data_IF_623447093440
#
_entry.id   IF_623447093440
#
_cell.length_a   1.000
_cell.length_b   1.000
_cell.length_c   1.000
_cell.angle_alpha   90.00
_cell.angle_beta   90.00
_cell.angle_gamma   90.00
#
_symmetry.space_group_name_H-M   'P 1'
#
loop_
_entity.id
_entity.type
_entity.pdbx_description
1 polymer ?
#
# COMPACT_ATOMS: atom_id res chain seq x y z
N UNK A 1 -19.19 -64.24 29.89
CA UNK A 1 -20.88 -63.49 29.99
C UNK A 1 -20.74 -62.22 30.17
N UNK A 2 -20.63 -61.07 29.58
CA UNK A 2 -20.58 -59.70 30.05
C UNK A 2 -21.58 -59.19 29.11
N UNK A 3 -22.57 -58.71 29.78
CA UNK A 3 -24.01 -57.74 29.52
C UNK A 3 -23.35 -56.51 28.67
N UNK A 4 -24.20 -56.38 27.59
CA UNK A 4 -23.90 -54.87 27.54
C UNK A 4 -25.05 -53.95 27.94
N UNK A 5 -25.16 -52.74 28.28
CA UNK A 5 -26.44 -52.26 28.49
C UNK A 5 -26.22 -51.64 27.39
N UNK A 6 -26.94 -51.42 26.20
CA UNK A 6 -27.37 -50.64 25.30
C UNK A 6 -28.76 -49.14 25.71
N UNK A 7 -28.14 -47.96 25.80
CA UNK A 7 -28.94 -46.98 26.55
C UNK A 7 -29.75 -46.45 25.13
N UNK A 8 -30.55 -47.11 24.79
CA UNK A 8 -32.25 -46.59 24.31
C UNK A 8 -32.08 -44.89 24.18
N UNK A 9 -31.82 -43.89 23.58
CA UNK A 9 -32.15 -42.86 23.58
C UNK A 9 -33.69 -42.53 23.11
N UNK A 10 -34.27 -42.30 23.12
CA UNK A 10 -36.06 -42.13 23.08
C UNK A 10 -36.32 -40.25 22.38
N UNK A 11 -36.01 -40.38 21.56
CA UNK A 11 -36.17 -38.68 20.71
C UNK A 11 -37.74 -39.22 20.58
N UNK A 12 -38.64 -38.43 21.22
CA UNK A 12 -40.07 -37.90 21.36
C UNK A 12 -40.04 -36.42 19.95
N UNK A 13 -40.34 -37.45 19.10
CA UNK A 13 -40.90 -36.17 17.64
C UNK A 13 -41.78 -35.10 18.54
N UNK A 14 -41.03 -33.83 18.95
CA UNK A 14 -41.81 -33.13 18.43
C UNK A 14 -42.15 -32.24 17.62
N UNK A 15 -43.64 -32.07 17.06
CA UNK A 15 -43.96 -31.59 16.23
C UNK A 15 -43.18 -30.38 16.05
N UNK A 16 -42.39 -30.22 14.44
CA UNK A 16 -41.68 -29.02 14.05
C UNK A 16 -42.88 -28.62 12.74
N UNK A 17 -43.57 -27.64 12.49
CA UNK A 17 -44.35 -27.45 11.50
C UNK A 17 -42.93 -26.43 10.63
N UNK A 18 -43.00 -27.39 9.28
CA UNK A 18 -42.27 -26.69 8.29
C UNK A 18 -42.39 -24.88 8.26
N UNK A 19 -40.88 -23.87 8.46
CA UNK A 19 -41.80 -23.12 7.84
C UNK A 19 -41.83 -22.86 6.41
N UNK A 20 -42.83 -22.22 6.11
CA UNK A 20 -43.35 -21.19 4.97
C UNK A 20 -42.64 -21.41 3.60
N UNK A 21 -42.02 -22.12 2.41
CA UNK A 21 -41.64 -21.59 1.29
C UNK A 21 -40.67 -20.59 1.78
N UNK A 22 -39.75 -19.96 2.19
CA UNK A 22 -38.90 -19.59 1.76
C UNK A 22 -38.42 -19.61 -0.03
N UNK A 23 -39.11 -18.28 -0.50
CA UNK A 23 -38.93 -18.28 -2.13
C UNK A 23 -37.02 -18.13 -2.19
N UNK A 24 -36.49 -19.46 -3.04
CA UNK A 24 -35.10 -19.62 -3.60
C UNK A 24 -34.45 -17.73 -3.45
N UNK A 25 -33.41 -17.43 -2.71
CA UNK A 25 -32.57 -16.48 -2.86
C UNK A 25 -32.61 -16.59 -4.44
N UNK A 26 -33.20 -15.68 -5.28
CA UNK A 26 -32.73 -15.33 -6.38
C UNK A 26 -31.18 -14.45 -5.91
N UNK A 27 -30.20 -14.92 -6.64
CA UNK A 27 -28.96 -14.27 -6.90
C UNK A 27 -29.45 -13.33 -8.15
N UNK A 28 -29.92 -12.24 -7.21
CA UNK A 28 -30.02 -11.14 -8.25
C UNK A 28 -28.47 -10.74 -9.02
N UNK A 29 -28.01 -10.80 -10.24
CA UNK A 29 -27.57 -10.38 -10.92
C UNK A 29 -28.02 -9.00 -11.04
N UNK A 30 -26.56 -8.18 -11.11
CA UNK A 30 -26.80 -6.52 -10.87
C UNK A 30 -27.23 -6.41 -12.43
N UNK A 31 -28.01 -6.32 -12.53
CA UNK A 31 -28.91 -5.49 -14.15
C UNK A 31 -29.66 -4.61 -13.72
N UNK A 32 -28.52 -3.32 -12.63
CA UNK A 32 -29.04 -2.33 -13.14
C UNK A 32 -29.06 -1.77 -14.78
N UNK A 33 -29.84 -0.87 -14.74
CA UNK A 33 -29.14 -0.42 -16.34
C UNK A 33 -27.91 0.45 -15.94
N UNK A 34 -27.17 0.11 -16.78
CA UNK A 34 -25.41 1.03 -16.79
C UNK A 34 -26.18 2.58 -16.83
N UNK A 35 -25.21 3.21 -15.70
CA UNK A 35 -25.20 4.64 -16.43
C UNK A 35 -24.92 4.99 -17.39
N UNK A 36 -24.82 6.15 -18.25
CA UNK A 36 -24.73 6.53 -19.46
C UNK A 36 -23.18 6.31 -19.52
N UNK A 37 -22.55 5.96 -20.73
CA UNK A 37 -21.01 5.87 -21.22
C UNK A 37 -20.73 6.77 -20.39
N UNK A 38 -19.66 7.13 -19.44
CA UNK A 38 -18.89 8.18 -19.17
C UNK A 38 -17.38 7.49 -19.90
N UNK A 39 -17.17 8.01 -21.18
CA UNK A 39 -16.40 8.04 -21.90
C UNK A 39 -15.00 7.66 -21.31
N UNK A 40 -14.27 6.34 -21.47
CA UNK A 40 -12.99 6.32 -20.63
C UNK A 40 -12.19 6.92 -21.36
N UNK A 41 -11.48 8.25 -20.94
CA UNK A 41 -10.58 9.08 -21.09
C UNK A 41 -9.34 8.87 -20.67
N UNK A 42 -8.06 8.70 -21.24
CA UNK A 42 -7.00 8.71 -20.33
C UNK A 42 -6.59 9.15 -19.09
N UNK A 43 -7.31 10.04 -18.63
CA UNK A 43 -7.47 10.89 -17.07
C UNK A 43 -8.15 9.46 -16.24
N UNK A 44 -9.56 9.15 -16.67
CA UNK A 44 -10.15 8.16 -15.83
C UNK A 44 -9.53 6.92 -15.58
N UNK A 45 -8.96 6.56 -16.83
CA UNK A 45 -8.41 5.41 -17.11
C UNK A 45 -7.13 5.23 -16.02
N UNK A 46 -6.53 6.54 -16.04
CA UNK A 46 -5.19 6.32 -15.15
C UNK A 46 -5.52 6.21 -13.53
N UNK A 47 -6.73 7.07 -13.54
CA UNK A 47 -7.19 7.27 -11.89
C UNK A 47 -7.77 6.01 -11.68
N UNK A 48 -8.47 5.22 -12.41
CA UNK A 48 -8.78 3.82 -11.76
C UNK A 48 -7.41 2.71 -11.77
N UNK A 49 -6.72 2.85 -12.35
CA UNK A 49 -5.92 2.39 -11.99
C UNK A 49 -5.12 2.19 -10.77
N UNK A 50 -4.75 4.13 -10.39
CA UNK A 50 -3.98 4.20 -9.05
C UNK A 50 -4.95 3.96 -8.14
N UNK A 51 -6.31 4.14 -8.00
CA UNK A 51 -7.42 3.77 -6.97
C UNK A 51 -7.25 2.68 -6.79
N UNK A 52 -7.06 1.15 -7.62
CA UNK A 52 -7.15 0.23 -7.76
C UNK A 52 -5.49 -0.30 -6.93
N UNK A 53 -4.63 0.16 -6.89
CA UNK A 53 -3.33 0.11 -6.70
C UNK A 53 -3.66 0.59 -4.96
N UNK A 54 -4.42 1.63 -4.50
CA UNK A 54 -4.14 2.20 -3.50
C UNK A 54 -5.26 1.17 -2.34
N UNK A 55 -6.31 0.69 -2.89
CA UNK A 55 -6.97 -0.22 -2.43
C UNK A 55 -6.07 -1.73 -2.31
N UNK A 56 -5.58 -2.23 -2.92
CA UNK A 56 -4.55 -3.30 -3.06
C UNK A 56 -3.40 -2.97 -1.98
N UNK A 57 -2.92 -1.55 -2.12
CA UNK A 57 -2.08 -1.46 -0.98
C UNK A 57 -2.28 -1.86 0.45
N UNK A 58 -3.76 -1.29 0.89
CA UNK A 58 -4.54 -1.15 2.29
C UNK A 58 -4.38 -2.63 2.72
N UNK A 59 -4.77 -3.36 1.59
CA UNK A 59 -5.35 -4.22 2.06
C UNK A 59 -4.26 -5.25 2.68
N UNK A 60 -3.04 -5.29 1.71
CA UNK A 60 -2.02 -6.25 1.87
C UNK A 60 -0.53 -5.69 2.92
N UNK A 61 -0.65 -4.80 2.98
CA UNK A 61 0.43 -3.81 3.88
C UNK A 61 -0.19 -3.45 4.68
N UNK A 62 -1.38 -3.38 5.16
CA UNK A 62 -1.74 -2.95 6.98
C UNK A 62 -1.51 -3.89 7.74
N UNK A 63 -1.95 -5.09 7.43
CA UNK A 63 -1.46 -6.09 8.57
C UNK A 63 0.12 -6.22 8.93
N UNK A 64 0.90 -5.96 7.83
CA UNK A 64 2.23 -6.21 8.41
C UNK A 64 2.34 -4.85 9.13
N UNK A 65 2.01 -3.90 9.03
CA UNK A 65 2.57 -2.31 9.04
C UNK A 65 1.96 -2.55 10.74
N UNK A 66 0.64 -2.95 11.22
CA UNK A 66 -0.09 -3.33 12.59
C UNK A 66 1.23 -4.27 13.08
N UNK A 67 1.05 -5.04 12.62
CA UNK A 67 1.29 -6.32 13.58
C UNK A 67 2.99 -6.45 13.68
N UNK A 68 3.57 -6.37 12.05
CA UNK A 68 4.80 -6.78 11.82
C UNK A 68 5.88 -6.52 12.97
N UNK A 69 5.76 -5.01 13.35
CA UNK A 69 7.02 -4.77 14.62
C UNK A 69 6.54 -4.89 15.71
N UNK A 70 5.18 -5.41 15.94
CA UNK A 70 4.62 -5.58 17.08
C UNK A 70 5.55 -6.78 17.83
N UNK A 71 5.31 -8.06 16.97
CA UNK A 71 5.49 -9.21 17.31
C UNK A 71 7.28 -9.19 17.08
N UNK A 72 7.54 -8.14 16.35
CA UNK A 72 8.89 -8.44 16.20
C UNK A 72 9.68 -7.97 17.42
N UNK A 73 9.58 -7.02 17.86
CA UNK A 73 9.77 -6.64 19.34
C UNK A 73 9.02 -7.49 20.65
N UNK A 74 8.38 -8.01 20.43
CA UNK A 74 7.74 -9.04 21.65
C UNK A 74 8.29 -10.45 21.15
N UNK A 75 9.59 -10.99 19.83
CA UNK A 75 10.31 -11.86 19.82
C UNK A 75 11.37 -12.94 21.23
N UNK A 76 11.28 -11.96 21.77
CA UNK A 76 12.49 -12.25 23.23
C UNK A 76 11.83 -12.85 24.15
N UNK A 77 10.10 -12.64 24.17
CA UNK A 77 9.15 -12.69 25.40
C UNK A 77 8.14 -13.63 24.66
N UNK A 78 8.04 -13.63 23.01
CA UNK A 78 7.18 -14.83 23.32
C UNK A 78 7.30 -15.42 21.44
N UNK A 79 8.25 -15.89 21.56
CA UNK A 79 8.96 -16.28 20.21
C UNK A 79 8.21 -17.20 18.99
N UNK A 80 6.98 -17.41 19.76
CA UNK A 80 5.76 -17.91 18.97
C UNK A 80 5.34 -16.74 17.82
N UNK A 81 5.53 -15.66 18.26
CA UNK A 81 5.19 -14.51 17.36
C UNK A 81 5.85 -14.68 16.16
N UNK A 82 6.67 -15.16 15.99
CA UNK A 82 7.70 -15.44 14.45
C UNK A 82 6.28 -16.41 13.43
N UNK A 83 5.44 -16.63 14.06
CA UNK A 83 4.47 -17.40 12.75
C UNK A 83 3.78 -16.21 12.44
N UNK A 84 3.13 -15.24 13.09
CA UNK A 84 2.32 -13.92 13.29
C UNK A 84 3.17 -13.43 11.78
N UNK A 85 4.24 -13.11 12.39
CA UNK A 85 5.43 -11.88 11.17
C UNK A 85 5.35 -12.81 9.62
N UNK A 86 5.08 -14.19 9.41
CA UNK A 86 5.48 -14.95 8.61
C UNK A 86 4.25 -14.80 7.84
N UNK A 87 2.58 -14.96 8.95
CA UNK A 87 1.93 -14.49 8.49
C UNK A 87 1.71 -13.76 7.38
N UNK A 88 1.80 -12.24 8.24
CA UNK A 88 1.55 -10.82 7.79
C UNK A 88 2.62 -10.18 6.65
N UNK A 89 4.19 -11.21 6.60
CA UNK A 89 4.84 -10.84 5.40
C UNK A 89 4.11 -11.70 4.28
N UNK A 90 3.69 -13.22 4.54
CA UNK A 90 2.74 -13.33 3.49
C UNK A 90 1.82 -12.82 2.56
N UNK A 91 0.97 -12.11 3.64
CA UNK A 91 0.15 -11.51 3.03
C UNK A 91 0.74 -10.16 2.26
N UNK A 92 1.46 -9.20 2.81
CA UNK A 92 2.16 -8.55 1.91
C UNK A 92 3.25 -8.52 0.09
N UNK A 93 3.54 -10.12 0.52
CA UNK A 93 3.86 -10.52 -1.03
C UNK A 93 2.81 -11.33 -1.85
N UNK A 94 1.58 -11.26 -1.43
CA UNK A 94 0.31 -10.81 -2.35
C UNK A 94 0.09 -9.52 -2.88
N UNK A 95 0.90 -8.79 -2.63
CA UNK A 95 -0.24 -7.36 -3.09
C UNK A 95 0.14 -7.16 -4.05
N UNK A 96 0.92 -7.81 -5.82
CA UNK A 96 1.09 -7.76 -6.65
C UNK A 96 -0.33 -8.45 -7.51
N UNK A 97 -0.81 -9.27 -6.89
CA UNK A 97 -2.30 -10.12 -7.55
C UNK A 97 -3.25 -9.54 -6.87
N UNK A 98 -2.79 -8.82 -5.77
CA UNK A 98 -4.24 -8.00 -5.15
C UNK A 98 -4.05 -6.27 -6.05
N UNK A 99 -3.25 -5.92 -6.64
CA UNK A 99 -3.11 -4.94 -7.31
C UNK A 99 -3.94 -4.83 -8.61
N UNK A 100 -3.62 -6.49 -9.41
CA UNK A 100 -4.60 -6.70 -10.44
C UNK A 100 -5.87 -6.51 -10.67
N UNK A 101 -6.59 -7.46 -9.31
CA UNK A 101 -7.67 -7.53 -8.45
C UNK A 101 -8.66 -6.32 -8.71
N UNK A 102 -7.85 -5.61 -7.63
CA UNK A 102 -8.27 -4.15 -7.28
C UNK A 102 -8.31 -3.45 -8.52
N UNK A 103 -7.41 -3.15 -9.23
CA UNK A 103 -7.70 -2.06 -10.69
C UNK A 103 -8.61 -3.55 -11.79
N UNK A 104 -8.47 -4.54 -11.93
CA UNK A 104 -10.15 -4.87 -12.50
C UNK A 104 -11.35 -4.80 -12.20
N UNK A 105 -11.29 -4.55 -10.24
CA UNK A 105 -12.85 -4.26 -10.22
C UNK A 105 -12.87 -2.96 -10.61
N UNK A 106 -11.90 -2.12 -10.26
CA UNK A 106 -11.88 -0.49 -10.79
C UNK A 106 -12.84 -0.29 -12.34
N UNK A 107 -12.58 -1.34 -13.11
CA UNK A 107 -13.23 -1.15 -14.49
C UNK A 107 -14.59 -2.02 -14.43
N UNK A 108 -15.31 -2.73 -13.64
CA UNK A 108 -15.99 -3.54 -13.48
C UNK A 108 -15.97 -4.65 -14.60
N UNK A 109 -14.96 -5.61 -14.77
CA UNK A 109 -14.65 -6.44 -15.18
C UNK A 109 -15.50 -7.49 -14.77
N UNK A 110 -15.54 -8.77 -15.46
CA UNK A 110 -16.30 -10.02 -14.60
C UNK A 110 -15.22 -10.29 -13.83
N UNK A 111 -15.58 -11.28 -13.00
CA UNK A 111 -14.74 -12.40 -12.09
C UNK A 111 -13.07 -12.74 -12.74
N UNK A 112 -13.82 -13.29 -13.83
CA UNK A 112 -12.92 -14.16 -14.69
C UNK A 112 -11.54 -13.04 -15.46
N UNK A 113 -12.25 -12.10 -15.98
CA UNK A 113 -11.80 -10.71 -16.30
C UNK A 113 -10.37 -10.40 -15.06
N UNK A 114 -11.22 -10.18 -14.13
CA UNK A 114 -10.16 -9.90 -13.17
C UNK A 114 -9.60 -10.89 -12.66
N UNK A 115 -9.43 -11.61 -12.59
CA UNK A 115 -8.60 -12.68 -11.69
C UNK A 115 -7.57 -12.78 -13.17
N UNK A 116 -7.45 -12.85 -14.00
CA UNK A 116 -7.21 -12.80 -15.22
C UNK A 116 -5.56 -11.58 -15.13
N UNK A 117 -5.87 -10.22 -14.49
CA UNK A 117 -5.70 -9.26 -14.95
C UNK A 117 -4.67 -9.72 -13.35
N UNK A 118 -4.85 -10.21 -12.10
CA UNK A 118 -4.69 -10.39 -11.36
C UNK A 118 -2.73 -11.19 -11.47
N UNK A 119 -3.41 -12.02 -12.37
CA UNK A 119 -2.16 -12.84 -12.72
C UNK A 119 -1.19 -12.18 -13.75
N UNK A 120 -1.82 -11.62 -14.54
CA UNK A 120 -1.03 -10.82 -15.36
C UNK A 120 0.23 -10.00 -14.49
N UNK A 121 -0.42 -9.29 -13.09
CA UNK A 121 0.21 -8.62 -12.58
C UNK A 121 1.53 -9.12 -11.64
N UNK A 122 0.77 -10.02 -11.25
CA UNK A 122 2.04 -11.13 -10.70
C UNK A 122 3.08 -11.38 -11.56
N UNK A 123 3.30 -11.62 -12.93
CA UNK A 123 4.14 -11.52 -13.46
C UNK A 123 4.79 -10.13 -13.63
N UNK A 124 4.45 -9.54 -13.96
CA UNK A 124 4.83 -8.40 -14.17
C UNK A 124 5.50 -7.75 -13.19
N UNK A 125 5.28 -7.98 -11.24
CA UNK A 125 6.04 -7.66 -10.43
C UNK A 125 7.22 -7.99 -9.88
N UNK A 126 7.75 -8.85 -10.92
CA UNK A 126 9.47 -9.35 -9.82
C UNK A 126 9.35 -10.10 -9.22
N UNK A 127 8.08 -10.27 -8.33
CA UNK A 127 8.15 -11.13 -7.14
C UNK A 127 8.80 -12.19 -7.21
N UNK A 128 8.28 -12.80 -8.32
CA UNK A 128 8.41 -14.25 -7.89
C UNK A 128 10.04 -14.65 -9.01
N UNK A 129 10.98 -15.32 -8.38
CA UNK A 129 12.31 -15.32 -9.24
C UNK A 129 12.36 -16.87 -9.61
N UNK A 130 12.62 -17.25 -10.66
CA UNK A 130 12.65 -18.89 -11.13
C UNK A 130 14.20 -19.73 -10.47
N UNK A 131 13.79 -20.44 -10.10
CA UNK A 131 15.13 -21.10 -9.70
C UNK A 131 15.46 -22.36 -9.96
N UNK A 132 16.61 -22.92 -9.97
CA UNK A 132 17.32 -23.52 -10.68
C UNK A 132 17.10 -25.32 -10.65
N UNK A 133 16.73 -25.09 -9.19
CA UNK A 133 15.81 -26.66 -8.45
C UNK A 133 14.63 -26.58 -9.44
N UNK A 134 14.14 -25.94 -9.80
CA UNK A 134 12.55 -25.45 -10.06
C UNK A 134 11.86 -25.01 -9.43
N UNK A 135 10.53 -24.10 -9.54
CA UNK A 135 9.68 -23.30 -8.56
C UNK A 135 9.82 -22.41 -8.84
N UNK A 136 9.63 -21.07 -7.82
CA UNK A 136 9.91 -20.29 -7.65
C UNK A 136 10.19 -19.46 -6.46
N UNK A 137 10.98 -18.42 -6.00
CA UNK A 137 11.06 -17.88 -4.87
C UNK A 137 10.56 -16.83 -5.14
N UNK A 138 9.85 -16.45 -3.90
CA UNK A 138 8.95 -15.03 -3.71
C UNK A 138 9.62 -14.52 -2.81
N UNK A 139 9.75 -13.17 -3.09
CA UNK A 139 10.52 -12.23 -2.40
C UNK A 139 10.12 -11.10 -2.75
N UNK A 140 9.68 -10.71 -1.22
CA UNK A 140 9.37 -8.73 -1.09
C UNK A 140 7.48 -8.45 -1.55
N UNK A 141 7.52 -7.39 -1.94
CA UNK A 141 6.11 -6.72 -2.62
C UNK A 141 6.00 -6.59 -3.84
N UNK A 142 7.25 -7.08 -4.45
CA UNK A 142 7.40 -7.17 -6.20
C UNK A 142 7.68 -5.44 -6.43
N UNK A 143 7.87 -4.93 -7.78
CA UNK A 143 7.86 -3.72 -8.13
C UNK A 143 6.57 -3.62 -8.38
N UNK A 144 5.74 -2.67 -7.50
CA UNK A 144 4.49 -1.91 -7.16
C UNK A 144 4.22 -1.02 -8.96
N UNK A 145 5.07 -0.21 -8.96
CA UNK A 145 4.54 0.72 -10.26
C UNK A 145 4.44 -0.60 -11.54
N UNK A 146 5.30 -1.16 -12.07
CA UNK A 146 4.95 -2.50 -12.42
C UNK A 146 3.96 -3.51 -12.82
N UNK A 147 3.66 -3.56 -11.65
CA UNK A 147 2.15 -4.35 -10.96
C UNK A 147 1.06 -3.34 -11.96
N UNK A 148 0.84 -1.83 -11.19
CA UNK A 148 0.08 -1.72 -11.68
C UNK A 148 -0.03 -1.53 -12.97
N UNK A 149 1.32 -1.07 -14.25
CA UNK A 149 1.32 -0.86 -15.27
C UNK A 149 1.25 -2.15 -16.02
N UNK A 150 1.42 -3.36 -15.68
CA UNK A 150 0.66 -4.73 -16.29
C UNK A 150 -0.71 -4.73 -16.05
N UNK A 151 -0.68 -4.31 -15.20
CA UNK A 151 -2.45 -4.46 -14.78
C UNK A 151 -3.12 -3.48 -15.79
N UNK A 152 -2.65 -2.34 -15.64
CA UNK A 152 -3.11 -0.80 -17.24
C UNK A 152 -3.04 -2.00 -18.23
N UNK A 153 -2.21 -2.22 -18.75
CA UNK A 153 -1.97 -3.41 -19.68
C UNK A 153 -2.40 -4.98 -20.36
N UNK A 154 -3.06 -5.37 -19.12
CA UNK A 154 -4.23 -6.32 -19.09
C UNK A 154 -5.59 -6.13 -19.34
N UNK A 155 -5.58 -4.59 -18.37
CA UNK A 155 -7.26 -4.11 -18.79
C UNK A 155 -6.94 -3.36 -20.03
N UNK A 156 -6.50 -3.05 -20.49
CA UNK A 156 -6.24 -2.54 -21.99
C UNK A 156 -6.73 -3.39 -22.99
N UNK A 157 -5.86 -4.51 -23.15
CA UNK A 157 -5.68 -5.45 -23.70
C UNK A 157 -7.61 -6.10 -24.25
N UNK A 158 -8.02 -6.33 -22.06
CA UNK A 158 -9.22 -6.89 -22.15
C UNK A 158 -10.87 -6.45 -22.84
N UNK A 159 -10.17 -5.02 -22.40
CA UNK A 159 -11.38 -3.97 -23.06
C UNK A 159 -11.10 -3.87 -24.48
N UNK A 160 -10.26 -4.24 -25.29
CA UNK A 160 -9.66 -4.24 -27.16
C UNK A 160 -10.33 -5.61 -27.41
N UNK A 161 -10.40 -6.61 -26.57
CA UNK A 161 -10.73 -7.66 -26.80
C UNK A 161 -12.39 -7.85 -26.60
N UNK A 162 -12.94 -7.51 -25.74
CA UNK A 162 -14.48 -7.31 -25.30
C UNK A 162 -15.23 -8.45 -25.83
N UNK A 163 -16.55 -8.55 -26.28
CA UNK A 163 -17.44 -9.59 -26.27
C UNK A 163 -16.36 -10.50 -27.59
N UNK A 164 -15.68 -10.12 -28.06
CA UNK A 164 -15.05 -10.75 -29.56
C UNK A 164 -14.69 -12.38 -29.34
N UNK A 165 -14.40 -13.06 -28.49
CA UNK A 165 -14.40 -14.16 -28.15
C UNK A 165 -15.40 -14.95 -27.49
N UNK A 166 -16.68 -14.47 -28.03
CA UNK A 166 -17.85 -15.69 -27.44
C UNK A 166 -17.75 -16.68 -26.13
N UNK A 167 -18.29 -17.63 -26.60
CA UNK A 167 -18.49 -18.72 -25.17
C UNK A 167 -17.04 -19.58 -25.65
N UNK A 168 -16.13 -18.90 -26.05
CA UNK A 168 -14.67 -19.61 -26.21
C UNK A 168 -13.52 -18.38 -24.82
N UNK A 169 -14.25 -17.10 -24.39
CA UNK A 169 -13.64 -16.69 -23.93
C UNK A 169 -13.02 -17.08 -22.24
N UNK A 170 -13.46 -18.15 -21.90
CA UNK A 170 -13.29 -18.57 -20.67
C UNK A 170 -11.56 -19.64 -21.33
N UNK A 171 -11.82 -20.03 -22.05
CA UNK A 171 -10.57 -20.85 -22.51
C UNK A 171 -9.60 -20.04 -23.01
N UNK A 172 -9.79 -19.01 -23.67
CA UNK A 172 -8.38 -18.26 -24.75
C UNK A 172 -8.00 -16.97 -23.64
N UNK A 173 -8.73 -16.14 -22.95
CA UNK A 173 -8.95 -14.84 -22.25
C UNK A 173 -7.94 -15.13 -21.35
N UNK A 174 -7.78 -15.72 -20.58
CA UNK A 174 -6.86 -16.03 -19.25
C UNK A 174 -5.63 -16.30 -19.77
N UNK A 175 -5.28 -16.96 -20.82
CA UNK A 175 -3.81 -17.71 -21.92
C UNK A 175 -3.54 -16.27 -22.33
N UNK A 176 -4.31 -15.66 -23.08
CA UNK A 176 -4.22 -14.52 -23.51
C UNK A 176 -3.57 -13.12 -22.69
N UNK A 177 -4.29 -13.09 -22.06
CA UNK A 177 -3.87 -11.81 -20.75
C UNK A 177 -2.82 -11.81 -20.15
N UNK A 178 -2.29 -13.59 -20.10
CA UNK A 178 -1.26 -13.80 -19.11
C UNK A 178 -0.45 -14.01 -19.46
N UNK A 179 0.13 -14.53 -21.26
CA UNK A 179 1.02 -14.13 -21.93
C UNK A 179 1.59 -13.32 -22.46
N UNK A 180 0.25 -12.68 -22.92
CA UNK A 180 0.71 -11.27 -23.54
C UNK A 180 0.44 -9.53 -23.16
N UNK A 181 -0.22 -9.78 -21.87
CA UNK A 181 0.15 -8.38 -20.47
C UNK A 181 1.09 -8.90 -20.20
N UNK A 182 1.22 -9.95 -19.43
CA UNK A 182 1.82 -10.89 -18.66
C UNK A 182 3.18 -10.62 -19.03
N UNK A 183 3.90 -11.43 -20.38
CA UNK A 183 4.53 -11.35 -20.91
C UNK A 183 5.28 -10.23 -21.32
N UNK A 184 5.01 -9.23 -21.97
CA UNK A 184 4.95 -7.68 -21.81
C UNK A 184 5.47 -6.64 -20.47
N UNK A 185 4.64 -7.34 -19.30
CA UNK A 185 4.92 -6.81 -17.97
C UNK A 185 6.52 -7.50 -18.12
N UNK A 186 6.63 -8.17 -18.38
CA UNK A 186 7.86 -9.22 -17.12
C UNK A 186 8.71 -8.92 -18.54
N UNK A 187 8.86 -8.72 -19.58
CA UNK A 187 9.84 -8.76 -20.34
C UNK A 187 10.61 -7.60 -20.79
N UNK A 188 9.34 -6.37 -21.20
CA UNK A 188 9.64 -4.97 -21.36
C UNK A 188 9.13 -4.19 -20.34
N UNK A 189 8.17 -4.19 -19.38
CA UNK A 189 8.47 -2.97 -18.91
C UNK A 189 9.15 -3.12 -17.41
N UNK A 190 9.49 -4.26 -17.09
CA UNK A 190 9.99 -4.94 -15.90
C UNK A 190 11.26 -4.12 -16.02
N UNK A 191 12.10 -4.45 -16.74
CA UNK A 191 13.46 -4.15 -17.03
C UNK A 191 13.50 -2.57 -16.84
N UNK A 192 12.67 -1.87 -17.56
CA UNK A 192 11.91 -0.52 -17.98
C UNK A 192 12.25 0.18 -16.48
N UNK A 193 11.02 -0.41 -15.98
CA UNK A 193 10.89 -0.19 -14.66
C UNK A 193 11.59 0.59 -13.08
N UNK A 194 12.61 -0.96 -13.07
CA UNK A 194 13.65 -1.56 -12.59
C UNK A 194 14.65 -0.56 -13.05
N UNK A 195 15.17 -0.24 -13.73
CA UNK A 195 16.22 0.67 -14.61
C UNK A 195 15.70 2.35 -13.95
N UNK A 196 14.28 2.87 -14.49
CA UNK A 196 14.07 3.91 -13.55
C UNK A 196 13.94 3.82 -11.88
N UNK A 197 13.86 2.46 -11.45
CA UNK A 197 13.98 2.55 -10.13
C UNK A 197 15.76 2.74 -9.91
N UNK A 198 16.26 1.70 -10.10
CA UNK A 198 17.93 2.59 -9.68
C UNK A 198 18.28 3.63 -10.33
N UNK A 199 17.76 4.30 -11.20
CA UNK A 199 18.00 5.83 -11.68
C UNK A 199 17.57 6.37 -10.43
N UNK A 200 16.27 6.21 -9.46
CA UNK A 200 15.84 7.23 -8.69
C UNK A 200 16.70 6.92 -6.92
N UNK A 201 17.33 5.83 -7.12
CA UNK A 201 18.21 5.52 -6.44
C UNK A 201 19.53 5.89 -6.11
N UNK A 202 20.15 6.25 -7.37
CA UNK A 202 21.10 7.14 -7.51
C UNK A 202 20.81 8.61 -7.32
N UNK A 203 19.77 9.29 -7.41
CA UNK A 203 19.58 10.35 -7.44
C UNK A 203 19.41 10.66 -5.71
N UNK A 204 18.81 9.90 -4.93
CA UNK A 204 18.74 9.80 -3.52
C UNK A 204 19.54 9.77 -2.88
N UNK A 205 20.78 8.55 -3.29
CA UNK A 205 22.32 8.55 -3.16
C UNK A 205 22.88 9.58 -3.32
N UNK A 206 23.06 10.53 -4.02
CA UNK A 206 23.74 11.60 -4.52
C UNK A 206 23.07 12.91 -3.48
N UNK A 207 22.17 12.77 -3.03
CA UNK A 207 21.51 13.31 -2.28
C UNK A 207 22.42 13.59 -1.00
N UNK A 208 22.57 12.35 -0.36
CA UNK A 208 23.15 12.04 1.16
C UNK A 208 24.59 12.71 1.22
N UNK A 209 24.96 13.41 -0.02
CA UNK A 209 26.41 14.02 0.15
C UNK A 209 26.42 15.58 0.92
N UNK A 210 25.15 15.85 0.57
CA UNK A 210 24.68 17.50 1.58
C UNK A 210 24.85 17.36 2.26
N UNK A 211 25.19 18.67 3.29
CA UNK A 211 24.44 19.15 4.39
C UNK A 211 23.92 18.51 4.91
N UNK A 212 23.84 18.11 6.78
CA UNK A 212 22.56 17.65 7.21
C UNK A 212 21.24 18.12 7.28
N UNK A 213 21.70 19.53 7.21
CA UNK A 213 19.80 19.55 7.36
C UNK A 213 19.55 19.66 5.81
N UNK A 214 20.06 20.27 4.71
CA UNK A 214 20.26 20.45 3.07
C UNK A 214 19.60 18.91 3.09
N UNK A 215 20.36 18.06 3.04
CA UNK A 215 20.10 16.64 2.43
C UNK A 215 18.42 16.13 3.10
N UNK A 216 18.20 16.60 4.75
CA UNK A 216 17.03 16.23 5.58
C UNK A 216 16.04 17.01 4.99
N UNK A 217 16.07 17.87 4.32
CA UNK A 217 14.96 18.63 3.42
C UNK A 217 14.68 18.11 2.06
N UNK A 218 15.43 17.68 1.46
CA UNK A 218 15.15 17.50 0.15
C UNK A 218 15.00 15.34 0.22
N UNK A 219 15.41 14.85 1.43
CA UNK A 219 15.29 13.58 1.20
C UNK A 219 14.00 13.26 2.02
N UNK A 220 13.38 14.00 2.74
CA UNK A 220 12.09 14.18 3.42
C UNK A 220 10.96 14.41 2.15
N UNK A 221 11.07 15.28 1.41
CA UNK A 221 10.11 15.69 0.34
C UNK A 221 10.40 14.48 -0.74
N UNK A 222 11.49 13.96 -0.94
CA UNK A 222 11.45 12.82 -2.31
C UNK A 222 10.92 11.94 -1.79
N UNK A 223 10.87 11.43 -0.64
CA UNK A 223 10.29 10.38 0.24
C UNK A 223 9.31 10.41 0.85
N UNK A 224 8.45 11.73 0.56
CA UNK A 224 7.30 12.29 0.67
C UNK A 224 6.45 12.33 -0.47
N UNK A 225 6.96 12.64 -1.37
CA UNK A 225 6.01 11.95 -2.89
C UNK A 225 6.77 10.77 -3.19
N UNK A 226 7.38 10.11 -3.18
CA UNK A 226 7.41 8.37 -3.66
C UNK A 226 6.36 7.76 -2.70
N UNK A 227 6.11 7.90 -1.26
CA UNK A 227 5.41 7.14 -0.53
C UNK A 227 4.00 7.42 -1.19
N UNK A 228 3.77 8.48 -1.62
CA UNK A 228 2.50 8.79 -2.35
C UNK A 228 2.04 8.09 -3.41
N UNK A 229 2.96 7.33 -3.97
CA UNK A 229 3.43 7.12 -5.27
C UNK A 229 3.51 5.89 -5.44
N UNK A 230 3.40 5.00 -6.92
CA UNK A 230 3.64 3.74 -6.63
C UNK A 230 4.96 3.31 -6.33
N UNK A 231 6.24 3.70 -6.33
CA UNK A 231 7.11 3.67 -5.83
C UNK A 231 7.47 3.15 -4.57
N UNK A 232 8.07 2.06 -4.49
CA UNK A 232 8.39 1.58 -2.85
C UNK A 232 9.52 2.11 -2.33
N UNK A 233 9.15 3.10 -1.71
CA UNK A 233 10.08 3.50 -0.45
C UNK A 233 11.22 3.04 0.43
N UNK A 234 10.91 1.76 0.75
CA UNK A 234 11.55 0.77 2.24
C UNK A 234 12.33 0.13 0.62
N UNK A 235 11.86 -0.74 -0.27
CA UNK A 235 12.22 -1.19 -1.35
C UNK A 235 13.76 -0.31 -2.26
N UNK A 236 13.51 0.84 -2.14
CA UNK A 236 14.32 1.79 -2.19
C UNK A 236 15.11 1.94 -1.49
N UNK A 237 14.87 2.41 -0.28
CA UNK A 237 16.43 2.58 0.80
C UNK A 237 17.00 1.72 0.87
N UNK A 238 16.58 0.64 0.65
CA UNK A 238 16.96 -1.28 0.85
C UNK A 238 18.11 -1.45 -0.23
N UNK A 239 17.43 -1.19 -1.13
CA UNK A 239 18.56 -1.35 -2.49
C UNK A 239 19.70 -0.30 -2.45
N UNK A 240 20.00 0.66 -2.03
CA UNK A 240 20.67 1.58 -1.50
C UNK A 240 21.55 1.87 -0.52
N UNK A 241 21.61 0.75 0.28
CA UNK A 241 21.34 0.59 1.94
C UNK A 241 21.49 1.56 2.58
N UNK A 242 20.09 2.56 2.35
CA UNK A 242 20.25 4.19 3.27
C UNK A 242 20.07 4.45 4.82
N UNK A 243 21.31 4.65 5.44
CA UNK A 243 21.40 4.88 6.74
C UNK A 243 21.83 5.85 7.30
N UNK A 244 21.38 5.97 8.81
CA UNK A 244 22.14 7.51 9.72
C UNK A 244 20.51 8.25 9.45
N UNK A 245 21.44 9.20 9.41
CA UNK A 245 20.27 10.66 9.14
C UNK A 245 20.37 10.43 7.79
N UNK A 246 20.46 10.22 6.77
CA UNK A 246 19.94 10.12 5.72
C UNK A 246 18.17 9.38 5.25
N UNK A 247 18.34 7.80 6.16
CA UNK A 247 17.25 7.31 6.27
C UNK A 247 16.51 8.00 7.22
N UNK A 248 16.91 8.50 8.63
CA UNK A 248 15.85 9.11 9.88
C UNK A 248 15.26 10.21 8.92
N UNK A 249 15.73 11.04 8.30
CA UNK A 249 15.39 12.35 7.53
C UNK A 249 14.36 11.94 6.33
N UNK A 250 14.64 10.77 5.61
CA UNK A 250 13.58 10.21 4.60
C UNK A 250 12.72 9.75 5.34
N UNK A 251 12.74 8.98 6.65
CA UNK A 251 11.30 8.59 7.01
C UNK A 251 10.38 9.38 7.54
N UNK A 252 10.96 10.69 7.72
CA UNK A 252 10.49 12.04 8.25
C UNK A 252 9.57 12.78 7.20
N UNK A 253 9.64 12.13 5.87
CA UNK A 253 9.19 12.69 4.36
C UNK A 253 8.14 11.64 4.64
N UNK A 254 7.91 10.24 4.95
CA UNK A 254 6.86 9.89 5.35
C UNK A 254 6.08 9.81 6.20
N UNK A 255 6.53 10.12 7.32
CA UNK A 255 5.90 10.84 8.72
C UNK A 255 4.95 11.81 8.05
N UNK A 256 5.36 12.56 7.48
CA UNK A 256 4.29 14.13 6.91
C UNK A 256 3.49 13.91 6.15
N UNK A 257 3.61 12.78 4.97
CA UNK A 257 2.48 12.72 4.53
C UNK A 257 1.60 11.53 4.83
N UNK A 258 1.73 11.03 5.92
CA UNK A 258 1.14 10.49 7.00
C UNK A 258 0.18 11.09 8.05
N UNK A 259 0.97 12.14 8.40
CA UNK A 259 0.14 12.98 9.65
C UNK A 259 -1.06 13.60 8.17
N UNK A 260 -0.30 14.39 7.43
CA UNK A 260 -1.21 15.87 6.63
C UNK A 260 -2.20 14.77 6.14
N UNK A 261 -2.41 14.09 5.38
CA UNK A 261 -3.29 13.45 4.70
C UNK A 261 -4.81 12.91 6.19
N UNK A 262 -3.86 12.81 7.28
CA UNK A 262 -4.71 11.91 8.50
C UNK A 262 -5.10 13.13 8.64
N UNK A 263 -4.76 14.43 9.16
CA UNK A 263 -5.48 15.62 9.44
C UNK A 263 -6.39 16.09 8.55
N UNK A 264 -5.96 16.21 6.89
CA UNK A 264 -6.85 16.69 6.06
C UNK A 264 -8.06 16.32 5.85
N UNK A 265 -8.06 15.32 5.68
CA UNK A 265 -8.92 13.48 5.35
C UNK A 265 -10.22 13.72 6.61
N UNK A 266 -9.59 14.66 7.98
CA UNK A 266 -10.18 14.13 8.94
C UNK A 266 -11.78 14.43 9.04
N UNK A 267 -11.85 15.64 8.25
CA UNK A 267 -13.75 15.91 8.18
C UNK A 267 -14.47 15.13 7.27
N UNK A 268 -14.04 15.25 6.32
CA UNK A 268 -14.79 14.15 5.70
C UNK A 268 -14.60 12.31 4.82
N UNK A 269 -13.39 12.24 6.08
CA UNK A 269 -13.60 10.48 6.26
C UNK A 269 -13.69 10.20 7.87
N UNK A 270 -14.59 9.03 7.85
CA UNK A 270 -14.83 8.33 9.56
C UNK A 270 -13.34 8.07 10.10
N UNK A 271 -12.64 8.10 11.56
CA UNK A 271 -12.16 8.03 12.54
C UNK A 271 -11.46 7.20 11.75
N UNK A 272 -11.71 5.40 11.46
CA UNK A 272 -10.85 4.87 11.17
C UNK A 272 -10.30 5.05 9.56
N UNK A 273 -11.14 5.30 8.78
CA UNK A 273 -10.60 5.64 7.66
C UNK A 273 -9.44 6.98 7.62
N UNK A 274 -9.61 7.65 8.04
CA UNK A 274 -8.56 9.00 8.41
C UNK A 274 -7.79 8.74 8.97
N UNK A 275 -7.55 7.33 9.81
CA UNK A 275 -6.03 6.60 10.67
C UNK A 275 -5.12 6.09 9.05
N UNK A 276 -5.88 5.65 8.44
CA UNK A 276 -5.44 4.93 7.65
C UNK A 276 -3.76 5.02 6.53
N UNK A 277 -3.65 6.26 6.56
CA UNK A 277 -2.98 7.30 6.07
C UNK A 277 -1.32 6.78 7.13
N UNK A 278 -2.02 7.37 8.10
CA UNK A 278 -0.94 7.25 9.37
C UNK A 278 -0.62 5.74 9.64
N UNK A 279 -1.41 4.82 9.93
CA UNK A 279 -1.30 3.62 10.86
C UNK A 279 -0.79 2.80 9.93
N UNK A 280 -1.85 2.80 8.48
CA UNK A 280 -1.20 1.72 7.15
C UNK A 280 -0.60 2.59 6.30
N UNK A 281 -0.51 3.32 5.03
CA UNK A 281 0.21 3.69 4.83
C UNK A 281 -0.32 5.34 3.92
N UNK A 282 0.46 6.00 3.85
CA UNK A 282 0.14 6.84 3.09
C UNK A 282 -0.41 7.20 1.59
N UNK A 283 -0.19 5.45 0.72
CA UNK A 283 -0.88 5.10 -0.71
C UNK A 283 -1.83 5.17 -0.64
N UNK A 284 -2.91 5.04 0.57
CA UNK A 284 -4.35 5.10 0.38
C UNK A 284 -5.15 6.50 -0.61
N UNK A 285 -4.31 6.74 0.20
CA UNK A 285 -4.60 8.54 -0.95
C UNK A 285 -3.83 9.06 -2.13
N UNK A 286 -2.70 8.16 -2.53
CA UNK A 286 -2.41 8.14 -3.69
C UNK A 286 -3.06 8.90 -4.64
N UNK A 287 -4.33 8.43 -5.33
CA UNK A 287 -5.06 8.47 -6.05
C UNK A 287 -5.71 10.43 -6.01
N UNK A 288 -6.20 10.44 -4.73
CA UNK A 288 -6.50 12.13 -4.58
C UNK A 288 -5.33 12.80 -4.39
N UNK A 289 -4.26 12.41 -4.22
CA UNK A 289 -3.07 13.45 -4.25
C UNK A 289 -2.41 13.65 -6.01
N UNK A 290 -2.44 12.82 -6.60
CA UNK A 290 -2.07 12.68 -7.91
C UNK A 290 -3.07 13.21 -9.09
N UNK A 291 -4.04 13.19 -8.82
CA UNK A 291 -5.32 13.81 -8.97
C UNK A 291 -5.51 15.09 -9.13
N UNK A 292 -4.93 16.13 -7.65
CA UNK A 292 -4.88 17.31 -7.92
C UNK A 292 -3.49 17.39 -7.07
N UNK A 293 -2.60 18.02 -8.27
CA UNK A 293 -1.32 18.42 -7.54
C UNK A 293 -1.05 19.55 -6.60
N UNK A 294 -2.13 20.47 -6.28
CA UNK A 294 -2.25 21.41 -5.20
C UNK A 294 -2.08 20.30 -3.73
N UNK A 295 -2.95 19.78 -3.56
CA UNK A 295 -2.66 18.24 -2.62
C UNK A 295 -1.29 17.83 -2.50
N UNK A 296 -0.51 18.11 -3.00
CA UNK A 296 1.02 18.15 -2.21
C UNK A 296 1.75 18.92 -1.57
N UNK A 297 1.19 19.90 -2.01
CA UNK A 297 1.72 21.37 -0.56
C UNK A 297 1.67 21.21 0.78
N UNK A 298 0.16 20.97 1.38
CA UNK A 298 0.85 20.60 3.03
C UNK A 298 1.83 19.67 3.23
N UNK A 299 2.03 18.70 2.65
CA UNK A 299 2.88 17.51 3.00
C UNK A 299 4.34 17.92 2.49
N UNK A 300 4.61 18.45 1.12
CA UNK A 300 5.94 18.75 1.29
C UNK A 300 6.51 19.89 1.77
N UNK A 301 5.42 20.72 2.07
CA UNK A 301 6.20 21.76 3.47
C UNK A 301 5.85 21.28 4.74
N UNK A 302 5.24 20.34 4.88
CA UNK A 302 5.39 19.31 6.60
C UNK A 302 6.59 18.54 6.17
N UNK A 303 6.77 18.20 5.12
CA UNK A 303 8.26 17.09 5.40
C UNK A 303 9.60 18.02 4.93
N UNK A 304 9.73 18.87 4.38
CA UNK A 304 10.75 19.94 4.16
C UNK A 304 11.18 20.62 5.63
N UNK A 305 10.28 20.68 6.39
CA UNK A 305 10.63 21.34 7.39
C UNK A 305 10.89 20.54 8.92
N UNK A 306 10.17 18.96 8.71
CA UNK A 306 10.36 18.10 9.52
C UNK A 306 12.03 17.50 8.96
N UNK A 307 12.11 17.51 8.02
CA UNK A 307 13.42 17.09 7.20
C UNK A 307 15.11 17.92 8.01
N UNK A 308 14.30 19.66 7.55
CA UNK A 308 15.09 20.35 8.38
C UNK A 308 15.83 20.11 10.14
N UNK A 309 14.43 20.03 10.80
CA UNK A 309 14.34 18.93 12.30
C UNK A 309 15.26 17.93 12.31
N UNK A 310 15.12 16.69 11.37
CA UNK A 310 15.94 15.79 11.43
C UNK A 310 17.25 15.85 11.21
N UNK A 311 17.85 16.76 10.18
CA UNK A 311 18.86 17.08 10.00
C UNK A 311 19.99 17.93 11.17
N UNK A 312 18.82 18.52 11.59
CA UNK A 312 19.42 19.55 12.46
C UNK A 312 19.80 18.53 14.42
N UNK A 313 18.82 17.83 14.50
CA UNK A 313 18.83 16.97 15.80
C UNK A 313 19.46 15.87 15.34
N UNK A 314 19.93 15.29 14.03
CA UNK A 314 20.29 14.44 13.86
C UNK A 314 19.83 12.62 13.62
N UNK A 315 18.72 12.98 13.58
CA UNK A 315 17.54 11.41 13.76
C UNK A 315 18.13 10.73 12.51
N UNK A 316 18.30 9.60 12.73
CA UNK A 316 19.11 8.49 12.50
C UNK A 316 18.10 7.31 12.35
N UNK A 317 18.33 6.22 11.23
CA UNK A 317 17.17 5.42 11.13
C UNK A 317 18.15 4.44 9.97
N UNK A 318 17.30 3.00 9.93
CA UNK A 318 18.03 1.85 9.13
C UNK A 318 17.26 1.68 7.82
N UNK A 319 17.75 0.87 6.86
CA UNK A 319 17.28 1.19 5.49
C UNK A 319 15.73 0.53 5.16
N UNK A 320 15.21 -0.15 6.09
CA UNK A 320 14.25 -0.32 6.43
C UNK A 320 13.17 0.78 7.04
N UNK A 321 13.67 1.30 7.80
CA UNK A 321 12.66 2.54 8.75
C UNK A 321 12.49 3.80 7.88
N UNK A 322 13.83 4.08 7.06
CA UNK A 322 13.56 4.99 5.59
C UNK A 322 11.91 5.12 5.23
N UNK A 323 11.03 4.11 4.83
CA UNK A 323 9.74 3.78 4.22
C UNK A 323 8.77 3.74 5.04
N UNK A 324 8.99 3.65 6.34
CA UNK A 324 7.47 3.07 7.16
C UNK A 324 6.81 4.44 7.90
N UNK A 325 7.70 5.68 7.89
CA UNK A 325 7.14 6.48 9.02
C UNK A 325 6.66 6.05 9.67
N UNK A 326 5.80 6.34 10.43
CA UNK A 326 5.64 5.99 12.28
C UNK A 326 5.07 4.88 12.15
N UNK A 327 4.60 4.37 10.76
CA UNK A 327 3.72 2.76 10.87
C UNK A 327 4.21 2.08 11.66
N UNK A 328 3.73 1.30 12.85
CA UNK A 328 4.22 0.32 13.44
C UNK A 328 5.67 0.77 14.59
N UNK A 329 5.40 1.97 14.46
CA UNK A 329 6.61 2.80 15.43
C UNK A 329 7.92 2.25 14.79
N UNK A 330 8.13 1.95 13.86
CA UNK A 330 9.45 1.80 12.98
C UNK A 330 10.62 2.67 12.79
N UNK A 331 10.18 3.85 12.84
CA UNK A 331 11.03 5.46 12.69
C UNK A 331 11.43 5.60 14.07
N UNK A 332 10.33 5.62 14.52
CA UNK A 332 10.70 6.30 15.99
C UNK A 332 11.63 5.34 16.94
N UNK A 333 11.69 3.70 16.73
CA UNK A 333 12.31 2.55 17.40
C UNK A 333 13.77 2.83 16.56
N UNK A 334 13.64 2.63 15.47
CA UNK A 334 14.74 2.92 14.82
C UNK A 334 15.77 4.00 15.23
N UNK A 335 15.09 5.02 15.09
CA UNK A 335 16.13 6.67 15.86
C UNK A 335 16.95 5.94 17.30
N UNK A 336 16.16 5.81 18.37
CA UNK A 336 16.24 4.86 19.85
C UNK A 336 17.58 3.84 19.63
N UNK A 337 16.92 3.16 18.62
CA UNK A 337 18.09 2.09 18.82
C UNK A 337 19.12 2.12 17.91
N UNK A 338 19.40 3.39 16.95
CA UNK A 338 20.69 3.61 16.74
C UNK A 338 22.01 4.04 17.14
N UNK A 339 23.04 3.64 16.79
CA UNK A 339 24.18 3.38 17.59
C UNK A 339 24.34 5.40 17.78
N UNK A 340 24.86 5.49 18.81
CA UNK A 340 25.22 7.10 19.44
C UNK A 340 23.96 7.69 20.28
N UNK A 341 22.80 7.21 19.81
CA UNK A 341 21.41 7.37 20.32
C UNK A 341 20.99 6.91 22.06
N UNK A 342 20.67 6.16 21.76
CA UNK A 342 20.32 5.10 23.00
C UNK A 342 18.47 5.48 24.22
N UNK A 343 18.08 4.86 24.61
CA UNK A 343 16.96 4.99 25.26
C UNK A 343 17.16 6.26 26.84
N UNK A 344 17.36 7.10 26.53
CA UNK A 344 17.61 8.19 27.71
C UNK A 344 16.15 9.35 27.56
N UNK A 345 16.00 9.74 28.54
CA UNK A 345 15.00 10.50 28.48
C UNK A 345 15.34 11.62 27.49
N UNK A 346 16.06 12.69 27.45
CA UNK A 346 16.39 13.36 26.43
C UNK A 346 16.05 13.35 25.10
N UNK A 347 16.62 11.61 24.70
CA UNK A 347 16.33 11.23 23.55
C UNK A 347 14.97 10.79 23.03
N UNK A 348 14.04 9.94 24.09
CA UNK A 348 12.75 10.20 23.69
C UNK A 348 11.96 11.35 23.69
N UNK A 349 12.12 12.12 24.92
CA UNK A 349 11.34 13.83 23.87
C UNK A 349 11.81 14.09 23.08
N UNK A 350 13.08 14.30 22.33
CA UNK A 350 13.09 14.89 21.15
C UNK A 350 12.48 13.45 19.96
N UNK A 351 12.88 12.50 20.43
CA UNK A 351 12.19 11.58 19.24
C UNK A 351 10.39 11.61 18.90
N UNK A 352 9.76 11.67 20.41
CA UNK A 352 8.37 12.27 20.47
C UNK A 352 8.21 13.34 19.95
N UNK A 353 9.07 14.24 19.89
CA UNK A 353 8.73 16.04 20.06
C UNK A 353 8.81 15.89 18.23
N UNK A 354 9.89 15.33 17.66
CA UNK A 354 10.00 15.47 16.03
C UNK A 354 8.80 14.24 15.29
N UNK A 355 8.43 13.06 15.94
CA UNK A 355 7.94 12.21 15.42
C UNK A 355 6.34 12.29 15.08
N UNK A 356 6.09 12.89 16.60
CA UNK A 356 4.36 13.25 17.23
C UNK A 356 3.81 14.74 17.10
N UNK A 357 4.67 15.43 18.23
CA UNK A 357 4.48 16.70 17.92
C UNK A 357 4.45 17.69 16.80
N UNK A 358 5.70 17.61 16.05
CA UNK A 358 5.86 18.55 15.29
C UNK A 358 5.21 17.62 14.02
N UNK A 359 4.95 16.84 13.48
CA UNK A 359 3.77 16.64 12.46
C UNK A 359 2.53 17.02 12.60
N UNK A 360 1.87 16.27 13.83
CA UNK A 360 0.53 17.41 14.26
C UNK A 360 0.89 18.80 13.96
N UNK A 361 1.42 20.03 14.58
CA UNK A 361 1.27 21.09 14.84
C UNK A 361 1.70 21.40 13.35
N UNK A 362 2.73 21.32 12.50
CA UNK A 362 2.94 21.56 11.22
C UNK A 362 1.97 21.03 10.11
N UNK A 363 1.45 19.86 9.90
CA UNK A 363 0.28 19.46 8.83
C UNK A 363 -1.01 20.20 9.34
N UNK A 364 -1.58 20.44 10.68
CA UNK A 364 -2.42 20.95 10.85
C UNK A 364 -1.93 22.71 10.71
N UNK A 365 -1.12 23.20 10.34
CA UNK A 365 -0.76 24.86 10.10
C UNK A 365 -0.80 24.79 8.96
N UNK A 366 -0.59 23.81 7.71
CA UNK A 366 -0.18 23.71 6.36
C UNK A 366 -1.47 23.71 6.02
N UNK A 367 -2.12 22.44 6.64
CA UNK A 367 -3.11 22.51 6.21
C UNK A 367 -4.71 23.46 6.08
N UNK A 368 -4.11 23.65 7.17
CA UNK A 368 -5.04 25.18 7.30
C UNK A 368 -4.76 26.42 7.01
N UNK A 369 -3.37 26.54 6.51
CA UNK A 369 -3.02 27.76 5.46
C UNK A 369 -3.15 27.54 4.21
N UNK A 370 -3.41 26.30 3.28
CA UNK A 370 -3.74 26.30 1.93
C UNK A 370 -4.97 26.32 1.90
N UNK A 371 -6.02 25.52 3.04
CA UNK A 371 -7.05 25.55 2.77
C UNK A 371 -7.50 26.82 2.89
N UNK A 372 -7.32 27.87 3.92
CA UNK A 372 -6.78 29.69 3.58
C UNK A 372 -7.20 30.17 2.73
N UNK A 373 -5.77 30.01 1.99
CA UNK A 373 -6.20 30.30 0.68
C UNK A 373 -6.67 30.10 -0.74
N UNK A 374 -8.13 28.85 -0.03
CA UNK A 374 -8.64 28.37 -1.09
C UNK A 374 -7.94 26.84 -2.54
N UNK A 375 -6.50 26.83 -1.89
CA UNK A 375 -5.71 25.95 -2.90
C UNK A 375 -6.40 24.43 -2.64
N UNK A 376 -6.44 24.21 -1.30
CA UNK A 376 -6.92 23.03 -0.92
C UNK A 376 -8.31 22.38 0.38
N UNK A 377 -8.73 21.35 -0.50
CA UNK A 377 -10.00 21.44 -0.12
C UNK A 377 -9.97 20.02 1.06
N UNK A 378 -10.97 20.25 2.25
CA UNK A 378 -11.49 18.63 2.93
C UNK A 378 -11.53 17.73 1.98
N UNK A 379 -12.61 17.99 0.90
CA UNK A 379 -13.39 17.15 0.22
C UNK A 379 -12.33 16.44 -0.63
N UNK A 380 -11.05 16.74 -1.71
CA UNK A 380 -10.30 16.52 -1.87
C UNK A 380 -9.60 15.11 -1.81
N UNK A 381 -9.35 15.24 0.01
CA UNK A 381 -8.97 13.84 0.13
C UNK A 381 -10.20 12.79 1.01
N UNK A 382 -11.44 12.80 0.47
CA UNK A 382 -12.12 11.59 0.67
C UNK A 382 -12.47 10.41 0.40
N UNK A 383 -11.81 9.40 0.75
CA UNK A 383 -11.32 7.88 0.66
C UNK A 383 -12.66 7.34 0.78
N UNK A 384 -12.92 7.02 -0.75
CA UNK A 384 -14.05 6.02 -1.29
C UNK A 384 -13.38 4.87 -1.69
N UNK A 385 -14.09 3.78 -0.94
CA UNK A 385 -13.65 2.22 -1.19
C UNK A 385 -14.78 1.58 -1.89
N UNK A 386 -15.94 2.00 -1.99
CA UNK A 386 -17.33 1.69 -2.60
C UNK A 386 -17.08 2.04 -4.09
#
# INVERSE_FOLDING_TARGET
>A
MSKTHVVGFNLSMANIQAPESEEPIRATSPTGPAEPDDKLTPGSFTMNVLNGISIAVVVALVPQALLGEIFTALLPVFPQGQTIINMVSLSSAMLPILIGIMVGLQFKLTPIQTACVGLASVLGSGIAVPQETGGFLVQGTGLVLNSGLTAAIAVGLLLLIGHRLGSYTILFLSTLTVVIAGGIGWVVTFPIVKAFTVWLGNLVNGATDLQPVIMGIVLAVLFCIMIVSPVSTVGLATAISMAGVASGTANLGVVAAGFCLCIAGWKVNGPGTSLLPLLGSPKVQMANVWGRPLNFLPLLSTAAVLGALGGIFGISGTPISAGFGISGLVGPLAALNYEGWGWTGGNIAIVVGIFIIAPIVLSTFFSWLYARLGWVKPEHFKIDFE
#
